data_IF_880997209567
#
_entry.id   IF_880997209567
#
_cell.length_a   1.000
_cell.length_b   1.000
_cell.length_c   1.000
_cell.angle_alpha   90.00
_cell.angle_beta   90.00
_cell.angle_gamma   90.00
#
_symmetry.space_group_name_H-M   'P 1'
#
loop_
_entity.id
_entity.type
_entity.pdbx_description
1 polymer ?
#
# COMPACT_ATOMS: atom_id res chain seq x y z
N UNK A 1 44.08 7.08 1.86
CA UNK A 1 43.37 6.90 3.36
C UNK A 1 42.31 7.64 2.30
N UNK A 2 40.90 7.14 2.62
CA UNK A 2 39.78 7.36 1.92
C UNK A 2 38.70 6.83 2.13
N UNK A 3 38.01 7.10 3.42
CA UNK A 3 36.92 6.53 4.01
C UNK A 3 35.31 5.77 3.28
N UNK A 4 35.44 4.74 3.15
CA UNK A 4 33.97 4.18 2.43
C UNK A 4 32.94 4.26 2.88
N UNK A 5 32.73 5.33 3.45
CA UNK A 5 31.58 5.65 4.15
C UNK A 5 30.21 4.48 3.97
N UNK A 6 30.85 3.40 4.99
CA UNK A 6 29.42 2.26 4.83
C UNK A 6 27.76 2.78 5.22
N UNK A 7 27.41 2.77 4.53
CA UNK A 7 25.41 3.51 4.60
C UNK A 7 25.10 2.07 5.44
N UNK A 8 25.17 2.39 6.86
CA UNK A 8 24.99 1.18 8.13
C UNK A 8 23.24 1.25 7.90
N UNK A 9 22.66 0.97 7.32
CA UNK A 9 21.45 0.42 7.33
C UNK A 9 21.14 -0.09 8.49
N UNK A 10 20.45 0.85 9.51
CA UNK A 10 19.98 0.44 10.76
C UNK A 10 19.35 -0.82 10.93
N UNK A 11 19.90 -2.02 11.22
CA UNK A 11 19.05 -3.01 11.65
C UNK A 11 17.88 -3.26 11.97
N UNK A 12 16.88 -2.39 12.42
CA UNK A 12 15.75 -2.36 12.85
C UNK A 12 14.62 -1.41 12.93
N UNK A 13 14.30 -1.48 11.41
CA UNK A 13 13.08 -0.86 10.88
C UNK A 13 12.57 -2.22 9.78
N UNK A 14 10.85 -2.16 10.70
CA UNK A 14 10.54 -3.10 10.08
C UNK A 14 9.47 -2.17 9.64
N UNK A 15 9.34 -2.83 8.01
CA UNK A 15 8.48 -2.22 7.43
C UNK A 15 6.99 -2.69 7.32
N UNK A 16 6.33 -1.68 7.29
CA UNK A 16 4.95 -1.77 7.44
C UNK A 16 3.79 -1.73 6.27
N UNK A 17 3.22 -2.19 6.32
CA UNK A 17 1.55 -2.35 4.92
C UNK A 17 1.00 -0.94 5.30
N UNK A 18 1.08 -0.49 6.70
CA UNK A 18 0.31 0.80 6.50
C UNK A 18 1.00 1.09 7.17
N UNK A 19 1.63 2.83 6.89
CA UNK A 19 2.47 3.92 7.51
C UNK A 19 1.61 4.88 7.07
N UNK A 20 0.66 5.20 8.38
CA UNK A 20 -0.06 6.71 8.98
C UNK A 20 -0.76 7.10 7.31
N UNK A 21 -1.60 6.24 6.31
CA UNK A 21 -2.08 6.65 5.07
C UNK A 21 -2.90 7.64 5.07
N UNK A 22 -2.59 8.56 4.30
CA UNK A 22 -3.48 9.78 3.47
C UNK A 22 -4.49 9.89 2.87
N UNK A 23 -5.47 10.68 2.79
CA UNK A 23 -6.49 10.35 1.52
C UNK A 23 -5.63 11.32 0.66
N UNK A 24 -4.51 12.33 0.27
CA UNK A 24 -3.84 12.51 -0.52
C UNK A 24 -2.91 11.38 -1.10
N UNK A 25 -2.63 10.21 -0.52
CA UNK A 25 -1.82 9.09 -0.78
C UNK A 25 -2.04 8.65 -2.29
N UNK A 26 -3.85 8.56 -2.41
CA UNK A 26 -4.10 7.90 -3.09
C UNK A 26 -4.29 8.62 -4.91
N UNK A 27 -3.59 8.29 -5.81
CA UNK A 27 -3.88 9.31 -6.85
C UNK A 27 -4.32 7.89 -8.18
N UNK A 28 -5.13 8.19 -9.59
CA UNK A 28 -5.70 7.64 -9.86
C UNK A 28 -4.75 7.34 -10.73
N UNK A 29 -4.59 6.26 -11.91
CA UNK A 29 -3.80 5.71 -12.59
C UNK A 29 -4.90 6.01 -13.76
N UNK A 30 -4.38 5.17 -14.96
CA UNK A 30 -4.90 4.69 -16.14
C UNK A 30 -6.64 3.97 -16.25
N UNK A 31 -6.78 3.97 -15.04
CA UNK A 31 -8.48 2.94 -14.64
C UNK A 31 -9.45 3.79 -14.64
N UNK A 32 -10.61 3.90 -15.27
CA UNK A 32 -11.58 4.68 -14.80
C UNK A 32 -12.26 4.62 -13.61
N UNK A 33 -11.94 4.29 -12.20
CA UNK A 33 -11.80 3.67 -10.87
C UNK A 33 -12.31 4.71 -10.31
N UNK A 34 -12.53 6.10 -10.33
CA UNK A 34 -12.47 7.32 -9.56
C UNK A 34 -13.65 6.69 -8.27
N UNK A 35 -14.64 6.61 -8.52
CA UNK A 35 -15.35 5.93 -7.51
C UNK A 35 -14.78 5.42 -6.63
N UNK A 36 -13.98 4.34 -6.80
CA UNK A 36 -13.18 3.47 -5.86
C UNK A 36 -12.11 4.25 -4.94
N UNK A 37 -11.34 4.56 -5.93
CA UNK A 37 -10.11 5.99 -5.36
C UNK A 37 -10.87 6.74 -4.68
N UNK A 38 -11.71 7.69 -4.49
CA UNK A 38 -12.70 8.80 -3.69
C UNK A 38 -12.79 7.60 -2.65
N UNK A 39 -13.57 6.36 -2.40
CA UNK A 39 -14.13 5.81 -1.15
C UNK A 39 -12.76 5.34 -0.35
N UNK A 40 -11.65 5.08 -1.14
CA UNK A 40 -10.42 4.29 -0.06
C UNK A 40 -9.85 5.87 0.47
N UNK A 41 -10.39 7.37 -0.32
CA UNK A 41 -9.45 8.22 0.50
C UNK A 41 -10.21 8.37 1.56
N UNK A 42 -11.73 8.10 1.39
CA UNK A 42 -12.33 8.24 3.25
C UNK A 42 -12.50 7.12 4.13
N UNK A 43 -11.98 6.04 3.45
CA UNK A 43 -11.46 5.13 4.57
C UNK A 43 -10.28 5.13 4.99
N UNK A 44 -9.33 5.72 4.67
CA UNK A 44 -8.02 5.93 4.88
C UNK A 44 -7.78 7.42 6.46
N UNK A 45 -9.05 7.81 6.57
CA UNK A 45 -9.25 8.97 7.51
C UNK A 45 -10.11 8.28 8.57
N UNK A 46 -9.98 6.93 8.64
CA UNK A 46 -10.95 6.00 9.20
C UNK A 46 -9.91 4.99 9.53
N UNK A 47 -8.70 5.16 10.69
CA UNK A 47 -7.76 3.82 11.04
C UNK A 47 -8.32 2.41 11.95
N UNK A 48 -9.77 2.19 12.02
CA UNK A 48 -10.45 1.15 12.69
C UNK A 48 -10.99 0.36 11.50
N UNK A 49 -11.30 1.19 10.42
CA UNK A 49 -12.02 0.65 9.38
C UNK A 49 -10.76 0.07 8.41
N UNK A 50 -9.51 0.98 8.14
CA UNK A 50 -8.54 0.81 7.44
C UNK A 50 -7.72 -1.13 7.88
N UNK A 51 -7.81 -0.87 9.66
CA UNK A 51 -7.54 -2.05 10.43
C UNK A 51 -8.47 -3.32 10.11
N UNK A 52 -9.85 -3.26 9.88
CA UNK A 52 -10.37 -3.74 9.16
C UNK A 52 -10.63 -4.62 7.86
N UNK A 53 -9.95 -4.29 7.22
CA UNK A 53 -9.81 -4.26 5.67
C UNK A 53 -8.85 -4.89 5.37
N UNK A 54 -7.64 -4.21 6.19
CA UNK A 54 -5.96 -4.52 5.88
C UNK A 54 -5.72 -5.57 7.27
N UNK A 55 -5.56 -6.79 6.79
CA UNK A 55 -5.39 -7.98 7.44
C UNK A 55 -3.76 -8.58 8.14
N UNK A 56 -3.05 -7.99 7.34
CA UNK A 56 -1.25 -8.06 7.09
C UNK A 56 -0.97 -6.83 7.66
N UNK A 57 -0.01 -6.38 8.56
CA UNK A 57 0.41 -5.28 9.13
C UNK A 57 1.45 -5.17 8.57
N UNK A 58 2.21 -6.18 8.57
CA UNK A 58 4.20 -6.27 7.86
C UNK A 58 4.22 -6.75 7.13
N UNK A 59 5.49 -6.30 6.33
CA UNK A 59 6.25 -6.37 4.87
C UNK A 59 6.66 -7.99 5.31
N UNK A 60 6.51 -8.96 4.38
CA UNK A 60 6.62 -10.63 5.00
C UNK A 60 7.52 -10.66 3.60
N UNK A 61 8.62 -11.62 3.38
CA UNK A 61 9.26 -12.14 2.43
C UNK A 61 8.49 -12.92 1.31
N UNK A 62 7.36 -13.62 1.54
CA UNK A 62 6.60 -14.43 0.79
C UNK A 62 5.91 -13.61 -0.61
N UNK A 63 5.79 -12.10 0.11
CA UNK A 63 5.11 -10.96 -0.87
C UNK A 63 3.74 -11.45 -0.72
N UNK A 64 2.67 -11.98 0.38
CA UNK A 64 1.40 -12.48 0.69
C UNK A 64 0.57 -11.47 1.89
N UNK A 65 -0.63 -10.94 1.04
CA UNK A 65 -1.30 -10.13 1.70
C UNK A 65 -2.60 -10.60 1.81
N UNK A 66 -3.52 -10.31 3.45
CA UNK A 66 -4.27 -10.35 3.30
C UNK A 66 -5.73 -9.05 3.29
N UNK A 67 -6.56 -9.22 2.95
CA UNK A 67 -7.45 -8.25 2.23
C UNK A 67 -8.81 -8.40 2.57
N UNK A 68 -9.35 -8.14 3.29
CA UNK A 68 -11.16 -8.34 3.86
C UNK A 68 -12.04 -7.32 2.90
N UNK A 69 -12.66 -7.97 1.85
CA UNK A 69 -13.66 -7.27 0.71
C UNK A 69 -14.93 -7.75 1.34
N UNK A 70 -16.00 -6.37 1.36
CA UNK A 70 -17.60 -6.62 1.76
C UNK A 70 -18.13 -6.71 0.30
N UNK A 71 -18.61 -8.18 -0.25
CA UNK A 71 -19.31 -8.72 -1.34
C UNK A 71 -20.15 -9.01 -1.18
N UNK A 72 -21.85 -7.85 -1.51
CA UNK A 72 -23.18 -8.49 -1.30
C UNK A 72 -23.29 -8.83 -0.02
N UNK A 73 -22.81 -7.80 0.79
CA UNK A 73 -22.90 -7.83 2.16
C UNK A 73 -22.27 -8.88 3.08
N UNK A 74 -21.50 -9.51 2.30
CA UNK A 74 -20.75 -10.93 2.68
C UNK A 74 -19.13 -10.22 2.68
N UNK A 75 -18.59 -10.30 4.57
CA UNK A 75 -16.96 -10.42 4.21
C UNK A 75 -16.46 -11.24 3.72
N UNK A 76 -15.43 -11.08 2.82
CA UNK A 76 -14.62 -12.51 2.18
C UNK A 76 -13.18 -12.16 2.22
N UNK A 77 -12.10 -12.93 2.95
CA UNK A 77 -11.02 -12.20 2.55
C UNK A 77 -10.33 -13.04 1.41
N UNK A 78 -9.45 -12.05 0.61
CA UNK A 78 -9.00 -12.48 -0.50
C UNK A 78 -7.41 -12.07 -0.21
N UNK A 79 -6.53 -13.41 -0.69
CA UNK A 79 -5.10 -13.67 -0.67
C UNK A 79 -4.62 -12.70 -2.03
N UNK A 80 -3.48 -11.81 -1.71
CA UNK A 80 -2.74 -11.04 -2.38
C UNK A 80 -1.43 -11.38 -2.86
N UNK A 81 -1.01 -11.38 -3.71
CA UNK A 81 0.71 -11.15 -3.76
C UNK A 81 1.01 -9.61 -4.10
N UNK A 82 2.31 -9.15 -3.97
CA UNK A 82 3.07 -7.67 -4.56
C UNK A 82 3.14 -7.71 -5.64
N UNK A 83 2.46 -8.47 -6.63
CA UNK A 83 2.63 -8.25 -7.85
C UNK A 83 1.75 -7.16 -8.85
N UNK A 84 2.74 -6.07 -9.06
CA UNK A 84 1.44 -4.56 -9.64
C UNK A 84 1.76 -4.65 -10.86
N UNK A 85 0.40 -4.57 -11.73
CA UNK A 85 0.37 -3.88 -13.15
C UNK A 85 1.58 -2.75 -13.61
N UNK A 86 2.63 -2.94 -14.80
CA UNK A 86 3.63 -1.88 -14.90
C UNK A 86 3.26 -1.50 -16.40
N UNK A 87 3.74 -0.45 -16.50
CA UNK A 87 3.62 0.12 -17.91
C UNK A 87 4.85 -0.58 -18.56
N UNK A 88 5.22 -0.09 -19.59
CA UNK A 88 6.51 -0.35 -20.66
C UNK A 88 7.84 0.60 -19.79
N UNK A 89 7.35 1.72 -19.30
CA UNK A 89 8.28 2.23 -18.97
C UNK A 89 8.56 2.05 -17.44
N UNK A 90 8.17 1.37 -16.90
CA UNK A 90 8.55 0.78 -15.23
C UNK A 90 7.50 1.45 -14.40
N UNK A 91 6.46 1.93 -14.70
CA UNK A 91 5.78 3.06 -13.47
C UNK A 91 4.31 2.21 -13.43
N UNK A 92 3.76 2.00 -12.05
CA UNK A 92 2.45 1.61 -12.04
C UNK A 92 1.65 1.95 -13.17
N UNK A 93 0.57 0.93 -13.43
CA UNK A 93 -0.68 1.53 -14.51
C UNK A 93 -1.62 1.85 -13.87
N UNK A 94 -2.03 1.09 -12.55
CA UNK A 94 -3.29 1.79 -11.69
C UNK A 94 -2.98 2.51 -10.69
N UNK A 95 -3.78 2.68 -9.40
CA UNK A 95 -3.17 3.38 -8.61
C UNK A 95 -2.04 3.12 -7.98
N UNK A 96 -1.59 4.65 -7.39
CA UNK A 96 -0.41 4.66 -6.96
C UNK A 96 -0.46 5.65 -5.78
N UNK A 97 1.02 5.89 -5.00
CA UNK A 97 1.00 6.69 -4.24
C UNK A 97 1.54 8.07 -4.63
N UNK A 98 0.66 9.19 -4.07
CA UNK A 98 1.83 10.31 -4.17
C UNK A 98 3.07 11.13 -3.60
N UNK A 99 2.72 10.46 -2.21
CA UNK A 99 3.92 10.89 -1.53
C UNK A 99 5.39 9.44 -1.27
N UNK A 100 6.14 10.28 -1.30
CA UNK A 100 7.30 9.75 -1.11
C UNK A 100 7.16 9.86 0.49
N UNK A 101 7.03 8.40 0.99
CA UNK A 101 6.66 7.88 2.42
C UNK A 101 7.85 8.01 3.33
N UNK A 102 8.76 8.64 3.30
CA UNK A 102 10.27 8.63 3.56
C UNK A 102 10.64 9.97 3.60
N UNK A 103 10.09 10.79 4.94
CA UNK A 103 10.99 11.98 5.71
C UNK A 103 10.94 11.73 7.02
#
# INVERSE_FOLDING_TARGET
>A
MGDIVSMETNQNETWSVMLNPQPNDIQQGYLGNCWLMAALALVTQRPRMLSHILLTSTVNDQGIYLVRICHNGLWKIVLLDDCFPCTERRHLAFSQVRRHALE
#
